data_IF_356918107171
#
_entry.id   IF_356918107171
#
_cell.length_a   1.000
_cell.length_b   1.000
_cell.length_c   1.000
_cell.angle_alpha   90.00
_cell.angle_beta   90.00
_cell.angle_gamma   90.00
#
_symmetry.space_group_name_H-M   'P 1'
#
loop_
_entity.id
_entity.type
_entity.pdbx_description
1 polymer ?
#
# COMPACT_ATOMS: atom_id res chain seq x y z
N UNK A 1 12.41 17.64 23.04
CA UNK A 1 10.94 16.77 23.53
C UNK A 1 10.21 16.10 22.05
N UNK A 2 10.61 15.35 21.46
CA UNK A 2 10.18 15.17 20.36
C UNK A 2 8.11 14.83 20.34
N UNK A 3 7.40 15.86 19.77
CA UNK A 3 6.19 15.61 19.77
C UNK A 3 5.62 14.28 19.62
N UNK A 4 4.70 13.66 20.47
CA UNK A 4 4.56 12.20 20.92
C UNK A 4 3.38 11.69 20.70
N UNK A 5 2.29 12.36 18.75
CA UNK A 5 1.35 11.69 18.76
C UNK A 5 1.64 11.37 17.22
N UNK A 6 0.89 9.97 17.20
CA UNK A 6 0.29 9.57 15.71
C UNK A 6 -0.69 10.16 15.26
N UNK A 7 -1.33 10.44 14.09
CA UNK A 7 -2.28 11.28 13.80
C UNK A 7 -3.89 9.59 13.58
N UNK A 8 -5.02 10.45 14.07
CA UNK A 8 -6.29 9.36 14.19
C UNK A 8 -6.06 8.58 12.58
N UNK A 9 -6.56 7.50 12.76
CA UNK A 9 -6.52 7.15 11.19
C UNK A 9 -8.17 7.42 10.57
N UNK A 10 -9.79 7.20 11.24
CA UNK A 10 -10.53 7.93 10.87
C UNK A 10 -11.66 8.26 11.71
N UNK A 11 -12.49 9.17 11.44
CA UNK A 11 -13.59 9.41 12.21
C UNK A 11 -14.78 8.88 11.18
N UNK A 12 -15.84 8.59 12.32
CA UNK A 12 -16.32 8.19 13.66
C UNK A 12 -15.47 6.78 14.37
N UNK A 13 -15.02 5.78 13.46
CA UNK A 13 -15.04 4.52 14.16
C UNK A 13 -13.63 4.20 14.12
N UNK A 14 -12.78 4.96 13.71
CA UNK A 14 -11.32 4.71 14.02
C UNK A 14 -10.38 5.69 14.14
N UNK A 15 -10.93 6.42 15.22
CA UNK A 15 -10.34 7.19 15.57
C UNK A 15 -9.26 6.80 17.07
N UNK A 16 -8.63 5.96 16.65
CA UNK A 16 -7.02 5.39 17.22
C UNK A 16 -6.04 5.05 15.83
N UNK A 17 -4.70 4.91 16.28
CA UNK A 17 -3.67 4.48 15.99
C UNK A 17 -3.69 2.84 14.88
N UNK A 18 -3.78 3.35 14.38
CA UNK A 18 -3.29 1.74 13.30
C UNK A 18 -1.98 1.63 12.24
N UNK A 19 -1.30 0.66 12.11
CA UNK A 19 -0.55 0.64 11.97
C UNK A 19 -0.01 0.45 10.43
N UNK A 20 -1.01 -0.27 9.70
CA UNK A 20 -0.98 -0.59 8.50
C UNK A 20 -1.23 1.03 7.69
N UNK A 21 -2.36 1.86 7.84
CA UNK A 21 -2.91 2.55 7.14
C UNK A 21 -2.46 3.80 7.76
N UNK A 22 -1.42 3.94 8.95
CA UNK A 22 -0.67 5.00 9.31
C UNK A 22 0.80 4.68 7.85
N UNK A 23 1.31 3.67 7.95
CA UNK A 23 2.25 3.26 6.74
C UNK A 23 2.08 3.94 5.18
N UNK A 24 0.43 3.41 5.09
CA UNK A 24 0.39 3.53 3.67
C UNK A 24 -0.17 4.67 3.68
N UNK A 25 -0.92 5.46 4.52
CA UNK A 25 -1.43 7.11 4.47
C UNK A 25 0.80 7.84 4.56
N UNK A 26 1.65 7.45 5.46
CA UNK A 26 2.57 8.31 5.39
C UNK A 26 3.38 8.12 3.79
N UNK A 27 3.30 6.86 2.98
CA UNK A 27 3.54 6.60 1.80
C UNK A 27 2.85 7.50 0.51
N UNK A 28 2.07 7.40 0.90
CA UNK A 28 0.76 8.55 -0.38
C UNK A 28 1.35 9.83 0.12
N UNK A 29 2.13 10.20 1.11
CA UNK A 29 2.02 11.58 1.68
C UNK A 29 3.38 12.08 1.69
N UNK A 30 4.45 11.53 1.41
CA UNK A 30 6.13 12.11 1.20
C UNK A 30 6.27 13.32 0.54
N UNK A 31 5.61 13.12 -1.12
CA UNK A 31 5.77 14.29 -1.36
C UNK A 31 5.03 15.35 -1.19
N UNK A 32 4.19 15.16 -0.17
CA UNK A 32 3.31 16.47 0.65
C UNK A 32 4.23 16.99 1.67
N UNK A 33 4.26 16.47 2.58
CA UNK A 33 5.28 16.23 3.77
C UNK A 33 6.30 14.89 4.49
N UNK A 34 7.27 14.69 4.08
CA UNK A 34 7.92 13.68 4.65
C UNK A 34 8.20 13.55 6.39
N UNK A 35 7.83 14.39 6.98
CA UNK A 35 7.68 14.34 8.36
C UNK A 35 6.62 13.06 8.89
N UNK A 36 5.04 13.81 8.16
CA UNK A 36 4.64 12.32 8.48
C UNK A 36 4.87 11.14 8.64
N UNK A 37 6.35 10.47 8.08
CA UNK A 37 6.53 9.05 8.03
C UNK A 37 7.54 8.91 8.66
N UNK A 38 8.49 9.97 8.87
CA UNK A 38 9.23 9.89 10.09
C UNK A 38 8.66 9.83 11.43
N UNK A 39 7.81 10.40 11.57
CA UNK A 39 6.87 10.07 13.01
C UNK A 39 6.07 9.16 13.16
N UNK A 40 5.73 8.55 11.83
CA UNK A 40 4.95 6.89 12.21
C UNK A 40 6.02 6.39 12.31
N UNK A 41 7.15 6.05 11.56
CA UNK A 41 8.04 5.50 11.90
C UNK A 41 8.77 4.69 12.95
N UNK A 42 8.89 6.48 13.65
CA UNK A 42 9.55 6.47 15.21
C UNK A 42 8.47 5.55 16.19
N UNK A 43 6.98 6.13 15.93
CA UNK A 43 5.86 6.10 16.67
C UNK A 43 5.28 4.14 16.27
N UNK A 44 5.47 3.65 15.59
CA UNK A 44 5.31 1.99 15.23
C UNK A 44 6.51 1.59 15.95
N UNK A 45 7.74 1.68 15.39
CA UNK A 45 8.78 1.55 16.41
C UNK A 45 9.06 0.96 17.74
N UNK A 46 8.54 2.10 18.70
CA UNK A 46 8.40 1.78 19.63
C UNK A 46 7.11 0.73 20.70
N UNK A 47 6.02 0.65 19.52
CA UNK A 47 5.23 -0.44 19.76
C UNK A 47 5.35 -1.57 19.12
N UNK A 48 6.90 -1.78 18.58
CA UNK A 48 7.02 -2.83 17.72
C UNK A 48 6.86 -4.48 18.89
N UNK A 49 6.32 -5.18 18.68
CA UNK A 49 6.16 -6.11 19.27
C UNK A 49 7.98 -6.54 20.11
N UNK A 50 7.64 -7.52 21.11
CA UNK A 50 9.05 -7.98 22.07
C UNK A 50 8.44 -9.08 22.57
N UNK A 51 7.57 -9.59 23.04
CA UNK A 51 7.34 -10.82 23.45
C UNK A 51 6.14 -11.60 22.80
N UNK A 52 6.04 -12.87 22.88
CA UNK A 52 4.75 -13.97 22.30
C UNK A 52 3.34 -13.45 23.35
N UNK A 53 2.25 -13.27 22.69
CA UNK A 53 1.01 -13.02 23.65
C UNK A 53 0.02 -13.32 22.06
N UNK A 54 -0.81 -14.54 22.77
CA UNK A 54 -1.80 -14.73 21.65
C UNK A 54 -2.95 -14.16 21.62
N UNK A 55 -3.19 -13.53 22.63
CA UNK A 55 -4.32 -12.78 22.98
C UNK A 55 -4.54 -11.21 22.58
N UNK A 56 -3.30 -10.65 22.39
CA UNK A 56 -2.68 -9.15 21.17
C UNK A 56 -2.34 -10.09 20.26
N UNK A 57 -1.96 -11.43 19.85
CA UNK A 57 -1.38 -11.55 18.54
C UNK A 57 -0.07 -10.85 18.67
N UNK A 58 0.84 -10.19 20.08
CA UNK A 58 2.14 -9.85 19.81
C UNK A 58 2.99 -11.18 19.57
N UNK A 59 3.99 -11.01 18.96
CA UNK A 59 5.32 -11.50 18.54
C UNK A 59 6.54 -10.56 17.99
N UNK A 60 7.87 -11.06 18.72
CA UNK A 60 8.63 -10.12 18.78
C UNK A 60 9.23 -9.79 17.08
N UNK A 61 9.30 -8.30 17.13
CA UNK A 61 9.62 -7.55 15.62
C UNK A 61 8.43 -7.46 15.37
N UNK A 62 7.11 -7.89 15.59
CA UNK A 62 5.57 -7.16 14.54
C UNK A 62 5.40 -5.63 15.07
N UNK A 63 5.37 -5.36 13.51
CA UNK A 63 4.49 -4.33 13.85
C UNK A 63 2.55 -4.44 13.94
N UNK A 64 2.46 -3.59 15.10
CA UNK A 64 1.14 -4.00 15.70
C UNK A 64 0.15 -2.59 14.38
N UNK A 65 -1.29 -3.96 14.69
CA UNK A 65 -2.37 -3.35 14.17
C UNK A 65 -3.26 -2.47 14.36
N UNK A 66 -3.40 -2.61 15.82
CA UNK A 66 -4.23 -1.25 16.28
C UNK A 66 -4.06 -0.87 17.85
N UNK A 67 -4.27 -0.09 17.96
CA UNK A 67 -3.94 0.97 19.64
C UNK A 67 -4.95 1.58 20.25
N UNK A 68 -6.22 1.20 21.13
CA UNK A 68 -7.31 1.74 21.96
C UNK A 68 -6.85 1.80 23.26
N UNK A 69 -7.41 2.99 23.76
CA UNK A 69 -7.57 3.14 25.37
C UNK A 69 -9.12 3.30 25.62
N UNK A 70 -9.61 2.79 24.97
CA UNK A 70 -11.16 3.00 25.48
C UNK A 70 -11.13 1.70 26.81
N UNK A 71 -12.10 1.79 27.78
CA UNK A 71 -12.72 0.73 28.32
C UNK A 71 -12.46 -0.85 28.42
N UNK A 72 -13.33 -0.98 27.29
CA UNK A 72 -12.95 -2.39 26.84
C UNK A 72 -11.50 -2.62 26.47
N UNK A 73 -10.85 -2.29 26.15
CA UNK A 73 -9.34 -2.42 25.81
C UNK A 73 -8.64 -2.14 27.31
N UNK A 74 -8.41 -1.31 27.76
CA UNK A 74 -8.28 -0.96 29.69
C UNK A 74 -8.47 -2.10 30.44
N UNK A 75 -9.90 -2.52 30.28
CA UNK A 75 -10.54 -4.29 31.25
C UNK A 75 -9.62 -5.18 31.17
N UNK A 76 -9.20 -5.69 29.61
CA UNK A 76 -8.41 -6.69 28.44
C UNK A 76 -9.83 -7.48 28.08
N UNK A 77 -10.90 -6.78 27.96
CA UNK A 77 -12.29 -7.45 27.19
C UNK A 77 -11.89 -7.60 25.77
N UNK A 78 -10.53 -6.86 25.13
CA UNK A 78 -10.34 -6.43 23.88
C UNK A 78 -9.46 -6.61 23.74
N UNK A 79 -8.72 -7.04 22.50
CA UNK A 79 -6.70 -7.52 22.68
C UNK A 79 -6.32 -6.22 22.27
N UNK A 80 -6.71 -5.09 21.98
CA UNK A 80 -6.44 -3.48 21.43
C UNK A 80 -5.40 -2.89 21.94
N UNK A 81 -4.91 -3.60 22.84
CA UNK A 81 -3.35 -2.83 23.98
C UNK A 81 -1.96 -3.48 24.15
N UNK A 82 -1.19 -3.11 22.95
CA UNK A 82 -1.75 -2.86 21.31
C UNK A 82 -1.81 -4.32 20.78
N UNK A 83 -2.75 -4.34 19.59
CA UNK A 83 -3.42 -5.27 18.86
C UNK A 83 -2.45 -5.88 18.31
N UNK A 84 -2.15 -6.82 17.45
CA UNK A 84 -0.96 -7.41 16.18
C UNK A 84 -1.34 -8.07 15.54
N UNK A 85 -2.82 -8.41 15.20
CA UNK A 85 -3.89 -9.10 14.06
C UNK A 85 -3.67 -8.74 12.92
N UNK A 86 -1.89 -8.42 12.32
CA UNK A 86 -1.96 -7.95 10.82
C UNK A 86 -0.27 -8.57 10.37
N UNK A 87 -0.31 -8.72 8.77
CA UNK A 87 0.75 -9.43 8.53
C UNK A 87 1.31 -8.85 7.68
N UNK A 88 0.55 -7.45 7.19
CA UNK A 88 1.05 -6.39 6.13
C UNK A 88 1.84 -5.45 6.55
N UNK A 89 1.43 -4.98 8.10
CA UNK A 89 1.67 -3.59 8.47
C UNK A 89 3.44 -3.54 8.51
N UNK A 90 4.03 -5.23 9.41
CA UNK A 90 5.46 -5.05 9.24
C UNK A 90 6.29 -5.04 7.94
N UNK A 91 5.90 -5.67 6.57
CA UNK A 91 6.17 -5.27 5.31
C UNK A 91 6.63 -3.91 5.27
N UNK A 92 5.72 -2.70 5.18
CA UNK A 92 5.02 -2.20 4.98
C UNK A 92 5.61 -0.83 5.86
N UNK A 93 6.14 -1.23 7.07
CA UNK A 93 7.13 -0.05 7.64
C UNK A 93 8.42 -0.35 7.14
N UNK A 94 8.83 -1.35 6.85
CA UNK A 94 10.40 -1.62 6.37
C UNK A 94 10.53 -0.72 4.34
N UNK A 95 9.09 -1.19 3.95
CA UNK A 95 9.16 0.09 2.69
C UNK A 95 8.79 1.28 3.23
N UNK A 96 8.48 2.09 4.30
CA UNK A 96 7.97 3.03 4.49
C UNK A 96 9.48 3.73 4.98
N UNK A 97 10.20 3.03 5.69
CA UNK A 97 11.42 3.24 6.41
C UNK A 97 12.24 3.47 4.61
N UNK A 98 12.77 3.13 4.07
CA UNK A 98 13.23 3.09 2.71
C UNK A 98 12.54 4.40 1.73
N UNK A 99 10.77 4.45 1.92
CA UNK A 99 10.58 5.61 0.88
C UNK A 99 11.04 6.92 1.69
N UNK A 100 10.85 6.87 2.76
CA UNK A 100 11.38 8.42 3.59
C UNK A 100 12.06 8.44 3.55
N UNK A 101 13.49 7.40 3.11
CA UNK A 101 15.23 7.69 3.74
C UNK A 101 14.85 8.58 1.98
N UNK A 102 14.48 7.85 0.63
CA UNK A 102 14.16 8.46 -0.69
C UNK A 102 14.06 9.44 -0.59
N UNK A 103 12.86 10.11 0.05
CA UNK A 103 12.67 11.92 0.18
C UNK A 103 13.64 12.54 1.14
N UNK A 104 13.93 11.92 1.86
CA UNK A 104 14.76 13.08 2.84
C UNK A 104 16.24 12.79 3.02
N UNK A 105 16.72 12.38 2.07
CA UNK A 105 18.36 11.47 2.21
C UNK A 105 18.77 11.25 4.06
N UNK A 106 18.27 11.30 4.79
CA UNK A 106 18.37 11.16 6.26
C UNK A 106 18.60 9.75 6.51
N UNK A 107 20.18 9.72 6.40
CA UNK A 107 20.64 8.31 6.89
C UNK A 107 20.75 8.67 8.13
N UNK A 108 20.87 9.26 9.43
CA UNK A 108 20.67 9.00 10.62
C UNK A 108 19.56 8.40 11.23
N UNK A 109 18.51 8.76 10.37
CA UNK A 109 17.29 7.77 10.72
C UNK A 109 17.09 6.71 10.65
N UNK A 110 17.85 6.80 9.07
CA UNK A 110 17.96 4.96 9.31
C UNK A 110 18.88 4.02 10.40
N UNK A 111 20.04 5.22 10.81
CA UNK A 111 20.46 4.52 11.48
C UNK A 111 19.98 4.12 12.69
N UNK A 112 19.26 4.97 13.53
CA UNK A 112 18.25 5.35 14.32
C UNK A 112 17.30 4.27 14.32
N UNK A 113 16.81 3.48 13.42
CA UNK A 113 15.81 2.51 13.02
C UNK A 113 15.76 1.70 12.54
N UNK A 114 17.59 1.09 12.33
CA UNK A 114 18.16 0.02 11.75
C UNK A 114 17.94 -1.09 12.97
N UNK A 115 17.77 -1.14 14.06
CA UNK A 115 17.43 -2.22 15.09
C UNK A 115 16.21 -2.63 14.96
N UNK A 116 15.39 -1.60 14.64
CA UNK A 116 13.76 -2.20 14.72
C UNK A 116 13.55 -2.89 13.35
N UNK A 117 14.32 -2.21 12.19
CA UNK A 117 14.30 -2.94 11.02
C UNK A 117 14.92 -4.47 11.06
N UNK A 118 15.87 -4.98 11.88
CA UNK A 118 16.55 -5.92 11.70
C UNK A 118 15.50 -7.04 12.62
N UNK A 119 14.80 -6.39 13.46
CA UNK A 119 13.76 -7.08 14.16
C UNK A 119 12.53 -7.08 13.43
N UNK A 120 11.95 -6.62 12.22
CA UNK A 120 10.75 -6.81 11.48
C UNK A 120 11.79 -7.74 10.40
N UNK A 121 12.51 -7.88 9.77
CA UNK A 121 13.07 -8.66 9.43
C UNK A 121 13.06 -10.07 9.73
N UNK A 122 13.71 -10.83 10.94
CA UNK A 122 13.58 -11.51 12.02
C UNK A 122 12.16 -12.21 11.90
N UNK A 123 11.05 -10.89 11.70
CA UNK A 123 9.84 -11.75 12.52
C UNK A 123 9.51 -12.26 11.05
N UNK A 124 9.38 -11.34 9.94
CA UNK A 124 9.21 -11.98 8.56
C UNK A 124 9.68 -13.32 8.32
N UNK A 125 10.55 -13.79 8.80
CA UNK A 125 11.40 -15.20 8.53
C UNK A 125 11.01 -16.41 9.49
N UNK A 126 11.12 -15.67 10.90
CA UNK A 126 10.62 -16.91 11.54
C UNK A 126 8.98 -16.46 12.20
N UNK A 127 8.28 -15.85 12.48
CA UNK A 127 7.29 -15.96 13.25
C UNK A 127 6.08 -15.51 11.76
N UNK A 128 6.23 -15.11 10.62
CA UNK A 128 5.37 -14.44 9.44
C UNK A 128 5.37 -15.67 8.64
N UNK A 129 6.35 -16.73 8.59
CA UNK A 129 6.54 -18.00 8.07
C UNK A 129 6.32 -19.27 8.96
N UNK A 130 4.98 -19.83 9.15
CA UNK A 130 4.34 -20.04 10.30
C UNK A 130 4.80 -21.74 9.85
N UNK A 131 4.98 -22.13 8.41
CA UNK A 131 5.34 -23.54 8.72
C UNK A 131 6.75 -23.49 7.81
N UNK A 132 7.10 -22.84 7.57
CA UNK A 132 8.69 -22.91 6.85
C UNK A 132 8.53 -22.54 5.42
N UNK A 133 7.56 -22.31 4.75
CA UNK A 133 7.87 -22.47 2.93
C UNK A 133 8.42 -21.18 2.56
N UNK A 134 8.74 -19.89 3.60
CA UNK A 134 9.43 -18.74 3.48
C UNK A 134 7.65 -17.65 2.40
N UNK A 135 6.77 -18.18 3.06
CA UNK A 135 5.37 -17.19 2.62
C UNK A 135 5.37 -16.56 4.00
N UNK A 136 5.13 -15.31 4.04
CA UNK A 136 4.24 -14.85 5.55
C UNK A 136 2.60 -15.22 5.39
N UNK A 137 2.19 -15.53 6.63
CA UNK A 137 1.09 -16.52 6.63
C UNK A 137 0.35 -15.87 8.29
N UNK A 138 -1.31 -15.51 8.09
CA UNK A 138 -1.64 -15.64 9.48
C UNK A 138 -2.31 -17.12 9.56
N UNK A 139 -3.33 -16.98 11.00
CA UNK A 139 -4.14 -18.15 11.51
C UNK A 139 -5.40 -17.36 12.18
N UNK A 140 -4.98 -16.16 12.65
CA UNK A 140 -5.79 -15.97 13.81
C UNK A 140 -5.97 -16.55 15.18
N UNK A 141 -5.36 -16.20 16.51
CA UNK A 141 -4.49 -16.92 17.61
C UNK A 141 -5.56 -16.17 18.87
N UNK A 142 -6.00 -14.99 18.67
CA UNK A 142 -6.79 -14.57 19.19
C UNK A 142 -8.23 -14.72 18.91
N UNK A 143 -9.08 -15.37 20.63
CA UNK A 143 -10.68 -15.95 20.23
C UNK A 143 -11.33 -14.19 19.77
N UNK A 144 -11.12 -13.37 19.93
CA UNK A 144 -11.57 -11.83 20.41
C UNK A 144 -10.80 -10.79 19.04
N UNK A 145 -9.94 -11.53 18.08
CA UNK A 145 -9.09 -11.36 17.33
C UNK A 145 -9.62 -11.03 16.06
N UNK A 146 -9.43 -10.63 15.11
CA UNK A 146 -9.48 -10.77 13.74
C UNK A 146 -9.24 -11.84 12.70
N UNK A 147 -10.20 -12.21 11.83
CA UNK A 147 -10.22 -13.76 10.98
C UNK A 147 -9.18 -13.55 10.08
N UNK A 148 -9.28 -12.31 9.64
CA UNK A 148 -8.64 -12.06 8.66
C UNK A 148 -7.75 -10.80 8.89
N UNK A 149 -6.24 -11.17 8.45
CA UNK A 149 -5.17 -10.28 8.72
C UNK A 149 -4.29 -9.75 7.58
N UNK A 150 -4.79 -9.62 6.77
CA UNK A 150 -4.29 -8.22 5.58
C UNK A 150 -5.23 -7.43 5.71
N UNK A 151 -5.35 -6.30 4.68
CA UNK A 151 -6.10 -5.33 4.42
C UNK A 151 -7.57 -5.04 4.77
N UNK A 152 -7.92 -6.68 3.22
CA UNK A 152 -9.23 -7.25 3.41
C UNK A 152 -9.52 -8.21 5.11
N UNK A 153 -9.46 -7.39 6.24
CA UNK A 153 -9.87 -7.75 7.66
C UNK A 153 -11.14 -8.36 7.29
N UNK A 154 -12.48 -8.02 6.76
CA UNK A 154 -13.97 -8.65 6.96
C UNK A 154 -13.57 -10.32 6.90
N UNK A 155 -14.48 -11.24 7.85
CA UNK A 155 -14.14 -12.23 7.87
C UNK A 155 -14.49 -13.13 6.69
N UNK A 156 -15.41 -12.66 5.68
CA UNK A 156 -15.67 -13.19 4.32
C UNK A 156 -14.40 -12.58 3.29
N UNK A 157 -13.38 -11.92 3.64
CA UNK A 157 -12.84 -10.89 2.33
C UNK A 157 -11.70 -11.73 1.55
N UNK A 158 -11.95 -13.15 1.88
CA UNK A 158 -11.35 -14.10 0.89
C UNK A 158 -11.73 -15.32 0.44
N UNK A 159 -12.80 -15.04 -0.01
CA UNK A 159 -13.85 -16.21 -0.52
C UNK A 159 -12.87 -17.15 -1.67
N UNK A 160 -13.14 -18.11 -1.73
CA UNK A 160 -12.97 -19.32 -2.72
C UNK A 160 -14.49 -19.08 -3.61
N UNK A 161 -14.37 -19.38 -4.82
CA UNK A 161 -14.91 -19.03 -5.90
C UNK A 161 -16.54 -19.88 -5.70
N UNK A 162 -16.36 -20.99 -5.05
CA UNK A 162 -17.69 -21.57 -4.41
C UNK A 162 -18.63 -20.74 -3.61
N UNK A 163 -17.80 -20.04 -2.66
CA UNK A 163 -18.37 -18.89 -1.48
C UNK A 163 -18.07 -19.81 -0.09
N UNK A 164 -16.67 -20.37 -0.16
CA UNK A 164 -16.10 -21.31 0.98
C UNK A 164 -15.24 -20.54 1.71
N UNK A 165 -15.05 -20.43 2.65
CA UNK A 165 -13.43 -19.98 3.17
C UNK A 165 -12.41 -21.03 3.59
N UNK A 166 -11.30 -20.35 2.86
CA UNK A 166 -9.67 -21.18 2.97
C UNK A 166 -9.57 -21.15 4.44
N UNK A 167 -8.78 -22.34 4.96
CA UNK A 167 -8.08 -22.53 6.41
C UNK A 167 -7.24 -22.44 6.86
N UNK A 168 -6.73 -21.66 7.77
CA UNK A 168 -5.27 -21.12 8.50
C UNK A 168 -4.52 -22.12 7.82
N UNK A 169 -3.13 -22.20 8.68
CA UNK A 169 -2.71 -20.88 7.48
C UNK A 169 -2.75 -20.06 6.27
N UNK A 170 -3.28 -18.99 6.05
CA UNK A 170 -3.53 -18.42 4.93
C UNK A 170 -2.64 -17.48 4.46
N UNK A 171 -1.48 -17.46 3.12
CA UNK A 171 -0.69 -16.92 2.55
C UNK A 171 -0.99 -15.64 1.51
N UNK A 172 -1.65 -14.40 1.83
CA UNK A 172 -2.31 -13.17 1.14
C UNK A 172 -1.08 -12.87 0.00
N UNK A 173 -1.71 -12.93 -1.16
CA UNK A 173 -0.72 -12.81 -2.14
C UNK A 173 -0.29 -11.20 -2.40
N UNK A 174 -0.87 -10.01 -2.09
CA UNK A 174 -0.80 -8.75 -1.89
C UNK A 174 0.61 -8.95 -0.51
N UNK A 175 0.52 -9.10 0.34
CA UNK A 175 1.24 -9.59 1.86
C UNK A 175 3.25 -10.18 0.84
N UNK A 176 2.95 -11.28 0.17
CA UNK A 176 4.01 -11.61 -0.40
C UNK A 176 4.69 -10.46 -0.79
N UNK A 177 4.15 -9.69 -1.73
CA UNK A 177 4.42 -8.20 -2.52
C UNK A 177 5.17 -7.69 -2.06
N UNK A 178 4.49 -7.28 -0.50
CA UNK A 178 4.63 -6.10 0.44
C UNK A 178 6.29 -7.15 0.65
N UNK A 179 6.28 -8.53 1.07
CA UNK A 179 7.46 -9.13 1.99
C UNK A 179 8.92 -8.65 1.08
N UNK A 180 8.50 -9.31 -0.34
CA UNK A 180 9.32 -9.26 -1.38
C UNK A 180 10.26 -7.46 -1.68
N UNK A 181 9.25 -6.51 -1.85
CA UNK A 181 9.28 -5.03 -1.87
C UNK A 181 10.79 -4.78 -0.60
N UNK A 182 9.93 -4.97 1.16
CA UNK A 182 10.87 -4.56 1.94
C UNK A 182 12.37 -5.48 1.78
N UNK A 183 12.46 -6.60 1.66
CA UNK A 183 13.54 -7.06 1.30
C UNK A 183 14.11 -6.52 0.41
N UNK A 184 13.94 -5.87 -0.75
CA UNK A 184 14.43 -5.34 -1.75
C UNK A 184 15.13 -4.08 -1.05
N UNK A 185 13.95 -2.92 -0.43
CA UNK A 185 14.25 -1.85 0.16
C UNK A 185 15.23 -1.76 1.20
N UNK A 186 15.16 -2.54 1.98
CA UNK A 186 16.40 -3.10 3.35
C UNK A 186 17.50 -3.63 2.80
N UNK A 187 17.58 -4.23 1.88
CA UNK A 187 19.10 -4.09 1.42
C UNK A 187 19.51 -3.05 0.87
N UNK A 188 18.69 -1.92 0.23
CA UNK A 188 19.06 -1.07 -0.45
C UNK A 188 19.52 -0.44 0.99
N UNK A 189 18.85 0.21 2.20
CA UNK A 189 19.42 0.64 3.36
C UNK A 189 21.11 -0.15 3.68
N UNK A 190 20.55 -1.26 3.39
CA UNK A 190 22.40 -1.93 3.95
C UNK A 190 23.30 -1.56 3.20
N UNK A 191 23.54 -1.02 2.09
CA UNK A 191 24.25 -0.72 1.15
C UNK A 191 24.65 0.81 1.54
N UNK A 192 23.22 1.34 1.81
CA UNK A 192 23.56 2.91 1.96
C UNK A 192 24.71 3.16 3.72
N UNK A 193 24.41 2.01 4.32
CA UNK A 193 24.77 1.86 5.57
C UNK A 193 26.65 1.11 4.97
N UNK A 194 27.10 0.75 4.28
CA UNK A 194 28.53 0.13 3.56
C UNK A 194 28.04 -1.51 4.19
N UNK A 195 27.35 -1.82 4.20
CA UNK A 195 27.02 -3.49 4.72
C UNK A 195 26.58 -4.13 3.66
N UNK A 196 28.02 -4.43 2.33
CA UNK A 196 27.81 -5.13 1.13
C UNK A 196 27.22 -6.55 1.71
N UNK A 197 27.81 -7.60 2.66
CA UNK A 197 27.29 -8.88 2.79
C UNK A 197 25.64 -8.96 2.96
N UNK A 198 24.91 -7.75 3.62
CA UNK A 198 23.95 -7.85 4.45
C UNK A 198 23.21 -7.30 2.93
N UNK A 199 23.66 -6.24 2.06
CA UNK A 199 22.78 -6.31 1.03
C UNK A 199 22.45 -7.23 0.05
N UNK A 200 23.95 -8.29 -0.36
CA UNK A 200 23.86 -9.22 -1.22
C UNK A 200 22.97 -10.40 -0.70
N UNK A 201 22.84 -10.77 1.05
CA UNK A 201 21.98 -11.42 1.27
C UNK A 201 20.50 -11.20 1.12
N UNK A 202 20.00 -10.12 1.44
CA UNK A 202 18.92 -9.81 1.37
C UNK A 202 18.17 -9.64 -0.17
N UNK A 203 19.09 -8.99 -1.20
CA UNK A 203 18.61 -9.01 -2.31
C UNK A 203 18.90 -10.47 -3.01
N UNK A 204 19.36 -11.65 -2.73
CA UNK A 204 19.07 -12.59 -2.94
C UNK A 204 17.76 -13.22 -2.79
N UNK A 205 17.71 -12.89 -1.52
CA UNK A 205 16.70 -13.68 -0.52
C UNK A 205 14.91 -13.17 -0.96
N UNK A 206 14.98 -11.52 -2.00
CA UNK A 206 13.93 -11.21 -2.46
C UNK A 206 13.99 -11.86 -3.70
N UNK A 207 14.69 -12.26 -4.20
CA UNK A 207 14.33 -12.84 -5.92
C UNK A 207 13.92 -14.15 -5.92
N UNK A 208 14.70 -14.84 -4.37
CA UNK A 208 13.86 -16.22 -3.97
C UNK A 208 12.80 -16.20 -3.72
N UNK A 209 12.27 -15.15 -2.94
CA UNK A 209 10.87 -15.39 -2.61
C UNK A 209 10.22 -14.78 -3.87
N UNK A 210 10.68 -13.88 -4.78
CA UNK A 210 9.86 -13.54 -6.07
C UNK A 210 9.28 -14.64 -7.22
N UNK A 211 10.54 -15.47 -7.24
CA UNK A 211 10.03 -16.51 -7.63
C UNK A 211 9.51 -17.63 -7.49
N UNK A 212 9.35 -17.66 -6.13
CA UNK A 212 8.31 -18.82 -5.23
C UNK A 212 6.80 -18.09 -5.58
N UNK A 213 6.80 -16.50 -5.08
CA UNK A 213 5.25 -16.31 -5.20
C UNK A 213 4.39 -16.40 -6.43
N UNK A 214 5.71 -16.46 -7.90
CA UNK A 214 5.30 -16.60 -9.42
C UNK A 214 5.37 -17.84 -9.34
N UNK A 215 5.82 -19.04 -8.62
CA UNK A 215 5.59 -20.06 -9.06
C UNK A 215 4.21 -20.81 -8.30
N UNK A 216 3.63 -20.02 -7.06
CA UNK A 216 2.61 -20.70 -6.49
C UNK A 216 1.55 -19.85 -6.50
N UNK A 217 1.68 -18.51 -6.91
CA UNK A 217 0.31 -18.04 -7.10
C UNK A 217 -0.18 -17.36 -8.40
N UNK A 218 0.79 -17.67 -9.60
CA UNK A 218 0.44 -17.27 -10.82
C UNK A 218 -0.42 -18.04 -11.43
N UNK A 219 -1.60 -18.45 -11.88
CA UNK A 219 -2.69 -19.01 -12.92
C UNK A 219 -2.33 -18.96 -14.35
N UNK A 220 -1.53 -19.60 -14.86
CA UNK A 220 -1.45 -19.74 -16.60
C UNK A 220 -2.83 -19.13 -17.10
N UNK A 221 -3.50 -20.38 -17.11
CA UNK A 221 -4.64 -19.99 -17.36
C UNK A 221 -6.04 -19.16 -17.34
N UNK A 222 -5.26 -18.50 -16.21
CA UNK A 222 -6.50 -17.34 -16.05
C UNK A 222 -5.93 -15.75 -16.53
N UNK A 223 -4.47 -16.02 -16.54
CA UNK A 223 -3.59 -14.69 -16.77
C UNK A 223 -3.46 -13.97 -15.75
N UNK A 224 -3.64 -14.00 -14.35
CA UNK A 224 -3.70 -13.90 -12.92
C UNK A 224 -3.18 -14.20 -11.93
N UNK A 225 -2.74 -13.27 -10.53
CA UNK A 225 -2.45 -14.26 -9.30
C UNK A 225 -3.35 -14.39 -8.22
N UNK A 226 -3.57 -15.29 -8.24
CA UNK A 226 -4.34 -16.08 -7.27
C UNK A 226 -4.36 -15.41 -6.02
N UNK A 227 -5.36 -15.00 -5.23
CA UNK A 227 -5.78 -14.43 -4.61
C UNK A 227 -4.67 -14.69 -2.69
N UNK A 228 -4.93 -15.79 -2.40
CA UNK A 228 -4.46 -16.46 -2.04
C UNK A 228 -4.06 -17.99 -1.79
N UNK A 229 -3.13 -18.71 -0.68
CA UNK A 229 -2.91 -20.05 -0.58
C UNK A 229 -3.41 -20.27 0.73
N UNK A 230 -4.28 -21.36 1.23
CA UNK A 230 -4.76 -21.98 2.36
C UNK A 230 -3.80 -22.37 3.01
N UNK A 231 -4.03 -23.55 4.16
CA UNK A 231 -3.46 -24.33 5.07
C UNK A 231 -2.99 -25.01 4.66
N UNK A 232 -3.56 -25.95 3.57
CA UNK A 232 -3.17 -26.82 2.77
C UNK A 232 -2.38 -26.66 1.29
N UNK A 233 -2.02 -25.20 1.30
CA UNK A 233 -1.92 -24.87 0.00
C UNK A 233 -2.46 -24.68 -1.19
N UNK A 234 -3.24 -24.97 -0.96
CA UNK A 234 -4.69 -24.79 -2.07
C UNK A 234 -4.43 -23.54 -2.85
N UNK A 235 -4.86 -22.93 -3.93
CA UNK A 235 -5.01 -21.74 -4.19
C UNK A 235 -6.22 -21.53 -4.20
N UNK A 236 -6.45 -20.55 -4.18
CA UNK A 236 -7.96 -19.65 -4.30
C UNK A 236 -7.88 -18.45 -5.42
N UNK A 237 -8.47 -19.25 -6.25
CA UNK A 237 -8.25 -18.49 -7.83
C UNK A 237 -9.02 -17.10 -7.82
N UNK A 238 -9.34 -16.66 -6.91
CA UNK A 238 -10.67 -15.67 -6.78
C UNK A 238 -10.03 -13.84 -7.42
N UNK A 239 -10.66 -13.71 -8.28
CA UNK A 239 -10.07 -11.96 -9.29
C UNK A 239 -10.21 -11.13 -8.41
N UNK A 240 -9.51 -10.13 -7.58
CA UNK A 240 -9.49 -9.61 -6.52
C UNK A 240 -8.58 -8.17 -7.08
N UNK A 241 -8.61 -7.19 -6.53
CA UNK A 241 -7.47 -5.90 -6.58
C UNK A 241 -6.32 -5.78 -6.21
N UNK A 242 -6.04 -7.53 -5.11
CA UNK A 242 -4.78 -7.38 -5.21
C UNK A 242 -3.56 -7.54 -5.55
N UNK A 243 -3.63 -8.66 -7.09
CA UNK A 243 -2.91 -8.82 -7.62
C UNK A 243 -2.32 -7.32 -8.07
N UNK A 244 -3.15 -6.33 -7.50
CA UNK A 244 -2.67 -4.36 -8.45
C UNK A 244 -1.75 -4.48 -7.29
N UNK A 245 -1.37 -4.87 -6.13
CA UNK A 245 -0.59 -4.28 -5.21
C UNK A 245 0.68 -4.85 -5.51
N UNK A 246 1.04 -6.32 -6.27
CA UNK A 246 2.23 -6.77 -6.60
C UNK A 246 2.94 -5.80 -8.12
N UNK A 247 1.78 -5.08 -8.55
CA UNK A 247 2.56 -4.19 -9.93
C UNK A 247 3.34 -3.01 -9.05
N UNK A 248 2.64 -2.92 -8.17
CA UNK A 248 3.17 -1.46 -7.11
C UNK A 248 4.98 -2.10 -6.93
N UNK A 249 4.57 -3.66 -5.94
CA UNK A 249 5.87 -4.21 -5.75
C UNK A 249 6.79 -4.28 -6.58
N UNK A 250 6.44 -4.85 -8.04
CA UNK A 250 7.16 -4.89 -9.06
C UNK A 250 7.63 -6.71 -8.83
N UNK A 251 7.01 -7.14 -8.46
CA UNK A 251 6.92 -8.92 -8.46
C UNK A 251 6.68 -9.53 -10.27
N UNK A 252 5.75 -9.16 -10.56
CA UNK A 252 5.28 -10.00 -11.88
C UNK A 252 6.27 -9.07 -13.23
N UNK A 253 6.67 -10.52 -14.40
CA UNK A 253 7.49 -9.81 -15.34
C UNK A 253 6.22 -8.70 -16.35
N UNK A 254 6.64 -8.43 -17.02
CA UNK A 254 6.29 -7.45 -17.85
C UNK A 254 4.49 -7.57 -19.03
N UNK A 255 5.14 -9.24 -19.01
CA UNK A 255 3.89 -10.10 -20.25
C UNK A 255 2.80 -10.46 -18.75
N UNK A 256 3.34 -10.96 -17.62
CA UNK A 256 2.46 -11.18 -16.60
C UNK A 256 1.75 -9.74 -15.96
N UNK A 257 2.26 -8.57 -15.75
CA UNK A 257 1.56 -7.40 -15.44
C UNK A 257 0.64 -6.79 -16.38
N UNK A 258 0.98 -7.12 -18.27
CA UNK A 258 0.45 -6.72 -18.87
C UNK A 258 -1.27 -7.34 -18.70
N UNK A 259 -1.22 -9.07 -18.58
CA UNK A 259 -1.98 -9.40 -18.41
C UNK A 259 -2.87 -9.12 -16.79
N UNK A 260 -2.55 -8.79 -16.10
CA UNK A 260 -3.33 -8.18 -14.37
C UNK A 260 -3.48 -6.99 -14.80
N UNK A 261 -2.71 -5.95 -15.68
CA UNK A 261 -3.59 -4.51 -15.91
C UNK A 261 -4.91 -4.75 -17.19
N UNK A 262 -5.08 -6.12 -18.16
CA UNK A 262 -6.16 -5.98 -18.69
C UNK A 262 -7.55 -6.52 -17.66
N UNK A 263 -7.11 -7.60 -16.59
CA UNK A 263 -8.18 -8.32 -15.82
C UNK A 263 -8.60 -6.47 -15.06
N UNK A 264 -7.54 -5.82 -14.37
CA UNK A 264 -8.01 -5.37 -13.72
C UNK A 264 -8.90 -3.67 -14.40
N UNK A 265 -8.70 -3.68 -15.12
CA UNK A 265 -9.02 -2.45 -15.94
C UNK A 265 -10.49 -3.12 -16.72
N UNK A 266 -11.03 -4.61 -16.61
CA UNK A 266 -12.07 -5.15 -17.17
C UNK A 266 -13.27 -4.52 -16.38
N UNK A 267 -14.62 -4.70 -17.37
CA UNK A 267 -15.71 -4.23 -16.73
C UNK A 267 -16.42 -5.17 -15.38
N UNK A 268 -15.93 -6.16 -15.48
CA UNK A 268 -16.33 -6.29 -13.88
C UNK A 268 -15.28 -6.27 -12.97
N UNK A 269 -13.81 -5.45 -13.04
CA UNK A 269 -13.04 -5.16 -11.96
C UNK A 269 -13.28 -3.79 -11.86
N UNK A 270 -13.36 -2.84 -12.48
CA UNK A 270 -13.32 -1.54 -12.72
C UNK A 270 -14.92 -0.94 -13.37
N UNK A 271 -15.20 -0.59 -12.33
CA UNK A 271 -16.83 0.67 -12.44
C UNK A 271 -17.21 1.45 -12.89
N UNK A 272 -16.04 2.07 -13.93
CA UNK A 272 -15.63 3.31 -14.15
C UNK A 272 -15.95 4.94 -13.13
N UNK A 273 -16.07 4.10 -11.63
CA UNK A 273 -15.78 5.01 -10.89
C UNK A 273 -14.02 4.82 -9.61
N UNK A 274 -14.18 3.43 -9.99
CA UNK A 274 -12.83 2.45 -9.26
C UNK A 274 -12.76 1.47 -9.53
N UNK A 275 -11.92 0.69 -9.32
CA UNK A 275 -11.42 -1.02 -9.12
C UNK A 275 -12.13 -1.42 -8.06
N UNK A 276 -13.06 -2.60 -8.17
CA UNK A 276 -13.66 -3.29 -6.86
C UNK A 276 -12.59 -3.75 -6.31
N UNK A 277 -12.94 -3.79 -5.00
CA UNK A 277 -12.19 -5.43 -3.99
C UNK A 277 -12.89 -6.68 -4.55
N UNK A 278 -13.81 -6.82 -5.57
CA UNK A 278 -13.75 -8.23 -5.85
C UNK A 278 -14.05 -7.92 -7.16
N UNK A 279 -14.14 -9.17 -8.25
CA UNK A 279 -14.70 -9.33 -9.62
C UNK A 279 -16.40 -8.86 -9.23
N UNK A 280 -17.03 -7.79 -10.04
CA UNK A 280 -18.51 -8.13 -10.27
C UNK A 280 -19.18 -9.71 -10.73
N UNK A 281 -18.07 -10.30 -11.51
CA UNK A 281 -18.82 -11.67 -11.77
C UNK A 281 -18.65 -12.91 -10.75
N UNK A 282 -18.10 -12.90 -9.53
CA UNK A 282 -17.83 -13.62 -8.50
C UNK A 282 -19.45 -13.87 -7.98
N UNK A 283 -19.40 -14.86 -7.39
CA UNK A 283 -20.81 -15.55 -6.75
C UNK A 283 -21.04 -14.75 -5.36
N UNK A 284 -19.93 -14.47 -4.72
CA UNK A 284 -20.14 -13.59 -3.51
C UNK A 284 -20.05 -11.79 -3.11
N UNK A 285 -20.09 -11.75 -4.57
CA UNK A 285 -20.16 -9.85 -5.16
C UNK A 285 -21.61 -9.19 -4.45
N UNK A 286 -20.78 -8.33 -3.82
CA UNK A 286 -21.81 -7.78 -3.36
C UNK A 286 -21.51 -5.56 -3.43
N UNK A 287 -21.87 -4.90 -4.00
CA UNK A 287 -21.72 -3.45 -4.85
C UNK A 287 -21.62 -2.88 -2.76
N UNK A 288 -22.52 -3.59 -1.58
CA UNK A 288 -22.60 -2.39 -0.50
C UNK A 288 -21.86 -3.79 0.03
N UNK A 289 -20.92 -4.55 -0.02
CA UNK A 289 -19.75 -5.58 1.20
C UNK A 289 -18.73 -4.20 1.29
N UNK A 290 -18.42 -4.68 2.12
CA UNK A 290 -17.20 -3.79 3.16
C UNK A 290 -15.74 -4.19 2.15
N UNK A 291 -15.41 -5.16 1.91
CA UNK A 291 -14.39 -5.99 1.13
C UNK A 291 -14.81 -7.15 -0.13
N UNK A 292 -16.00 -7.16 -0.26
CA UNK A 292 -16.74 -8.04 -1.17
C UNK A 292 -17.07 -7.41 -2.81
N UNK A 293 -16.87 -6.21 -2.81
CA UNK A 293 -17.70 -5.50 -3.99
C UNK A 293 -17.37 -3.97 -3.99
N UNK A 294 -17.15 -3.29 -2.94
CA UNK A 294 -16.50 -1.83 -2.51
C UNK A 294 -15.58 -1.74 -3.89
N UNK A 295 -15.44 -0.13 -3.68
CA UNK A 295 -14.20 0.91 -4.07
C UNK A 295 -13.81 1.41 -2.98
N UNK A 296 -12.55 1.14 -3.10
CA UNK A 296 -11.23 1.86 -1.78
C UNK A 296 -10.41 2.90 -2.70
N UNK A 297 -10.23 4.09 -2.27
CA UNK A 297 -9.24 5.08 -2.74
C UNK A 297 -8.24 4.15 -2.15
N UNK A 298 -7.62 4.05 -1.30
CA UNK A 298 -6.05 3.71 -0.73
C UNK A 298 -5.76 2.32 -1.68
N UNK A 299 -6.84 1.44 -1.80
CA UNK A 299 -6.67 0.28 -2.71
C UNK A 299 -5.67 0.70 -4.62
N UNK A 300 -6.67 1.83 -4.83
CA UNK A 300 -6.69 2.43 -6.02
C UNK A 300 -5.65 2.85 -6.26
N UNK A 301 -4.75 4.01 -4.98
CA UNK A 301 -3.50 4.23 -5.94
C UNK A 301 -2.77 3.60 -5.10
N UNK A 302 -2.67 2.26 -4.85
CA UNK A 302 -1.48 1.52 -4.60
C UNK A 302 -1.32 0.88 -6.34
N UNK A 303 -2.72 0.64 -6.78
CA UNK A 303 -2.70 -0.17 -7.93
C UNK A 303 -2.20 0.87 -8.76
N UNK A 304 -2.98 2.11 -8.88
CA UNK A 304 -2.09 3.27 -9.68
C UNK A 304 -0.40 3.47 -9.87
N UNK A 305 -0.12 2.96 -9.09
CA UNK A 305 1.54 3.17 -8.55
C UNK A 305 1.97 2.06 -9.42
N UNK A 306 1.25 0.96 -9.50
CA UNK A 306 1.43 -0.30 -9.90
C UNK A 306 1.98 -0.11 -11.23
N UNK A 307 0.50 0.07 -12.07
CA UNK A 307 0.29 0.61 -13.40
C UNK A 307 1.47 1.91 -14.04
N UNK A 308 1.40 2.63 -13.37
CA UNK A 308 2.53 3.34 -14.04
C UNK A 308 3.63 2.69 -13.51
N UNK A 309 4.32 2.12 -12.83
CA UNK A 309 5.32 1.56 -12.49
C UNK A 309 5.69 0.61 -13.59
N UNK A 310 4.69 0.02 -14.56
CA UNK A 310 5.15 -1.04 -15.72
C UNK A 310 4.99 -0.09 -16.76
N UNK A 311 4.87 1.03 -16.86
CA UNK A 311 4.57 1.80 -17.67
C UNK A 311 3.02 2.03 -18.52
N UNK A 312 2.30 1.44 -17.99
CA UNK A 312 0.61 1.89 -18.21
C UNK A 312 0.09 3.32 -17.35
N UNK A 313 0.72 4.25 -17.83
CA UNK A 313 0.06 5.34 -17.14
C UNK A 313 -1.52 6.02 -17.93
N UNK A 314 -1.84 5.82 -19.15
CA UNK A 314 -2.10 6.22 -19.64
C UNK A 314 -3.50 5.20 -19.17
N UNK A 315 -3.18 3.92 -18.98
CA UNK A 315 -4.36 2.70 -18.69
C UNK A 315 -4.75 3.40 -17.24
N UNK A 316 -3.85 4.45 -16.33
CA UNK A 316 -4.52 4.65 -14.98
C UNK A 316 -5.10 5.58 -14.95
N UNK A 317 -5.17 6.85 -16.01
CA UNK A 317 -5.60 8.15 -15.99
C UNK A 317 -7.66 7.52 -16.27
N UNK A 318 -8.01 6.94 -16.97
CA UNK A 318 -9.72 6.43 -16.32
C UNK A 318 -10.11 6.18 -14.89
N UNK A 319 -8.96 5.87 -13.99
CA UNK A 319 -8.95 5.22 -12.76
C UNK A 319 -8.88 6.65 -11.78
N UNK A 320 -7.86 7.42 -12.20
CA UNK A 320 -7.98 8.28 -11.73
C UNK A 320 -9.30 9.36 -11.71
N UNK A 321 -9.93 9.33 -12.84
CA UNK A 321 -10.62 10.12 -13.89
C UNK A 321 -11.92 9.65 -12.68
N UNK A 322 -12.31 8.77 -12.66
CA UNK A 322 -13.25 7.97 -12.17
C UNK A 322 -13.35 8.39 -10.10
N UNK A 323 -11.73 8.21 -9.43
CA UNK A 323 -11.57 8.43 -8.02
C UNK A 323 -12.13 10.13 -8.14
N UNK A 324 -11.48 11.29 -9.14
CA UNK A 324 -11.39 12.51 -8.91
C UNK A 324 -13.25 12.94 -9.04
N UNK A 325 -13.95 12.34 -10.17
CA UNK A 325 -14.63 12.17 -10.04
C UNK A 325 -15.77 12.19 -9.31
N UNK A 326 -15.70 10.79 -8.21
CA UNK A 326 -16.55 10.53 -7.25
C UNK A 326 -15.79 11.06 -5.77
N UNK A 327 -14.93 12.02 -5.76
CA UNK A 327 -14.32 12.87 -4.61
C UNK A 327 -15.38 14.30 -5.08
N UNK A 328 -15.45 14.93 -6.41
CA UNK A 328 -16.71 15.93 -6.27
C UNK A 328 -18.21 15.52 -5.71
N UNK A 329 -18.28 14.32 -5.94
CA UNK A 329 -19.88 14.19 -5.61
C UNK A 329 -20.39 14.13 -4.25
N UNK A 330 -18.46 13.92 -3.48
CA UNK A 330 -18.45 13.48 -1.81
C UNK A 330 -18.88 14.97 -0.91
N UNK A 331 -19.08 14.44 0.35
CA UNK A 331 -19.11 16.33 1.22
C UNK A 331 -17.52 16.61 1.47
N UNK A 332 -18.09 17.72 1.12
CA UNK A 332 -16.86 18.98 1.02
C UNK A 332 -15.25 18.22 0.28
N UNK A 333 -16.00 17.57 -1.33
CA UNK A 333 -15.17 17.30 -1.96
C UNK A 333 -14.16 16.43 -1.94
N UNK A 334 -14.18 15.33 -0.69
CA UNK A 334 -13.25 14.47 -0.15
C UNK A 334 -13.74 13.07 -1.00
N UNK A 335 -12.96 11.73 -0.67
CA UNK A 335 -12.87 10.79 -0.93
C UNK A 335 -13.51 10.13 0.63
N UNK A 336 -14.32 8.88 0.69
CA UNK A 336 -14.75 8.42 1.94
C UNK A 336 -13.84 7.31 1.89
N UNK A 337 -13.70 6.75 3.15
CA UNK A 337 -13.09 5.10 2.96
C UNK A 337 -13.16 4.43 2.40
N UNK A 338 -14.76 4.18 2.17
CA UNK A 338 -14.93 3.45 0.56
C UNK A 338 -16.22 4.01 0.01
N UNK A 339 -16.68 3.50 -1.08
CA UNK A 339 -17.61 3.61 -1.19
C UNK A 339 -18.45 2.28 -2.14
N UNK A 340 -19.67 1.76 -2.73
CA UNK A 340 -20.31 1.28 -3.28
C UNK A 340 -20.03 0.61 -4.66
N UNK A 341 -19.45 -0.77 -4.63
CA UNK A 341 -19.29 -0.97 -5.51
C UNK A 341 -20.39 -0.94 -7.09
N UNK A 342 -21.25 -0.24 -7.01
CA UNK A 342 -22.06 0.02 -8.27
C UNK A 342 -21.39 0.55 -9.51
N UNK A 343 -21.62 0.06 -10.60
CA UNK A 343 -21.51 0.46 -12.04
C UNK A 343 -21.78 1.89 -12.27
N UNK A 344 -20.97 2.75 -12.97
CA UNK A 344 -21.17 4.07 -13.13
C UNK A 344 -22.45 3.88 -14.08
N UNK A 345 -23.03 3.08 -15.53
CA UNK A 345 -23.82 2.53 -15.88
C UNK A 345 -24.89 2.46 -15.04
N UNK A 346 -24.86 2.10 -13.92
CA UNK A 346 -25.94 1.19 -12.87
C UNK A 346 -26.51 3.05 -11.61
N UNK A 347 -25.72 3.70 -12.02
CA UNK A 347 -25.87 4.99 -10.71
C UNK A 347 -24.98 6.13 -11.96
N UNK A 348 -26.05 7.34 -12.01
CA UNK A 348 -25.10 8.40 -12.20
C UNK A 348 -23.88 9.30 -11.28
N UNK A 349 -24.22 9.01 -9.87
CA UNK A 349 -22.92 9.66 -9.14
C UNK A 349 -22.60 7.97 -7.95
N UNK A 350 -21.83 7.98 -7.46
CA UNK A 350 -21.33 7.33 -6.46
C UNK A 350 -21.79 7.07 -5.12
N UNK A 351 -22.34 5.46 -4.90
CA UNK A 351 -23.12 5.21 -4.41
C UNK A 351 -22.75 5.15 -2.77
N UNK A 352 -23.07 5.53 -1.63
CA UNK A 352 -22.43 6.04 -0.04
C UNK A 352 -22.23 4.57 0.53
N UNK A 353 -21.16 4.46 0.64
CA UNK A 353 -21.50 3.37 1.94
C UNK A 353 -22.18 4.00 3.11
N UNK A 354 -22.90 3.24 3.77
CA UNK A 354 -23.74 3.70 4.84
C UNK A 354 -22.85 4.02 6.20
N UNK A 355 -22.14 3.22 6.70
CA UNK A 355 -20.91 3.48 7.97
C UNK A 355 -19.66 3.49 7.41
N UNK A 356 -18.86 4.13 6.32
CA UNK A 356 -17.66 4.57 5.65
C UNK A 356 -17.70 5.62 6.86
N UNK A 357 -15.88 5.65 7.03
CA UNK A 357 -15.63 6.95 7.35
C UNK A 357 -15.53 8.02 6.67
N UNK A 358 -15.29 8.99 7.22
CA UNK A 358 -15.16 10.65 6.06
C UNK A 358 -14.90 11.24 7.67
N UNK A 359 -13.55 12.35 7.64
CA UNK A 359 -12.65 11.56 6.94
C UNK A 359 -11.89 10.26 7.42
N UNK A 360 -10.87 9.50 6.02
CA UNK A 360 -10.13 8.81 6.47
C UNK A 360 -8.91 8.78 5.93
N UNK A 361 -7.43 8.49 6.40
CA UNK A 361 -6.25 8.96 6.24
C UNK A 361 -5.58 8.55 5.29
N UNK A 362 -5.92 6.96 4.60
CA UNK A 362 -4.87 6.99 3.98
C UNK A 362 -6.32 6.55 2.56
N UNK A 363 -7.45 7.08 2.80
CA UNK A 363 -8.54 7.54 1.58
C UNK A 363 -8.01 9.31 1.28
N UNK A 364 -7.68 9.69 2.48
CA UNK A 364 -7.05 11.25 1.78
C UNK A 364 -5.80 11.16 1.30
N UNK A 365 -5.40 10.62 1.70
CA UNK A 365 -3.70 10.53 1.26
C UNK A 365 -3.76 10.30 -0.49
N UNK A 366 -4.82 8.95 -0.66
CA UNK A 366 -4.83 8.75 -2.30
C UNK A 366 -4.32 9.63 -3.67
N UNK A 367 -5.09 10.55 -2.98
CA UNK A 367 -4.95 12.01 -4.34
C UNK A 367 -3.32 12.35 -4.15
N UNK A 368 -2.95 12.29 -2.67
CA UNK A 368 -1.42 12.86 -3.60
C UNK A 368 -0.69 11.82 -3.75
N UNK A 369 -0.81 10.58 -3.57
CA UNK A 369 -0.03 9.24 -4.35
C UNK A 369 -0.27 9.40 -5.74
N UNK A 370 -1.91 9.71 -6.44
CA UNK A 370 -2.22 9.53 -7.47
C UNK A 370 -1.22 10.88 -8.28
N UNK A 371 -1.22 11.81 -7.84
CA UNK A 371 -0.81 13.05 -8.41
C UNK A 371 0.65 12.68 -8.59
N UNK A 372 1.30 12.23 -7.78
CA UNK A 372 3.18 11.95 -7.26
C UNK A 372 2.99 10.91 -8.52
N UNK A 373 2.29 10.05 -8.64
CA UNK A 373 2.34 8.64 -10.01
C UNK A 373 2.09 9.21 -11.07
N UNK A 374 1.58 10.10 -11.16
CA UNK A 374 0.53 10.23 -12.63
C UNK A 374 1.94 11.37 -13.48
N UNK A 375 2.57 12.34 -12.26
CA UNK A 375 3.37 13.16 -12.75
C UNK A 375 5.00 12.40 -12.85
N UNK A 376 5.03 11.26 -12.47
CA UNK A 376 6.27 10.35 -12.76
C UNK A 376 7.38 10.72 -11.56
N UNK A 377 6.72 11.40 -10.31
CA UNK A 377 7.77 11.79 -9.48
C UNK A 377 8.30 11.18 -8.82
N UNK A 378 9.75 10.81 -8.50
CA UNK A 378 10.52 10.07 -7.66
C UNK A 378 11.69 11.05 -7.14
N UNK A 379 11.66 10.74 -6.09
CA UNK A 379 12.81 11.61 -4.99
C UNK A 379 13.81 10.31 -4.54
N UNK A 380 14.69 10.88 -5.38
CA UNK A 380 16.35 9.75 -4.81
C UNK A 380 17.31 10.49 -3.77
N UNK A 381 16.89 11.27 -3.30
CA UNK A 381 17.08 12.75 -1.96
C UNK A 381 19.12 12.17 -1.87
N UNK A 382 19.30 10.66 -1.27
CA UNK A 382 20.68 10.29 -0.89
C UNK A 382 21.52 10.45 -1.98
N UNK A 383 20.91 10.31 -3.73
CA UNK A 383 21.70 10.74 -5.08
C UNK A 383 21.29 12.58 -5.27
N UNK A 384 21.24 13.36 -4.57
CA UNK A 384 20.71 14.43 -5.08
C UNK A 384 19.65 14.33 -6.06
N UNK A 385 19.05 13.53 -6.45
CA UNK A 385 18.33 13.33 -7.64
C UNK A 385 16.75 13.41 -7.54
N UNK A 386 16.13 13.86 -8.74
CA UNK A 386 14.95 13.94 -8.90
C UNK A 386 14.30 14.06 -9.89
N UNK A 387 13.45 12.38 -10.35
CA UNK A 387 13.20 11.73 -11.23
C UNK A 387 11.36 12.31 -11.33
N UNK A 388 11.27 12.88 -13.07
CA UNK A 388 9.89 12.83 -13.62
C UNK A 388 10.08 11.84 -14.51
N UNK A 389 9.53 11.28 -14.75
CA UNK A 389 8.82 9.80 -15.84
C UNK A 389 7.68 9.82 -16.48
N UNK A 390 7.53 9.77 -17.83
CA UNK A 390 6.33 9.63 -18.17
C UNK A 390 5.55 10.72 -17.55
N UNK A 391 5.52 11.45 -17.31
CA UNK A 391 4.20 12.64 -16.90
C UNK A 391 2.80 12.87 -17.61
N UNK A 392 1.82 12.15 -17.23
CA UNK A 392 0.69 12.31 -17.78
C UNK A 392 -0.41 12.97 -16.84
N UNK A 393 -0.91 14.11 -17.39
CA UNK A 393 -2.00 14.89 -16.79
C UNK A 393 -3.27 14.26 -17.30
N UNK A 394 -4.29 13.82 -16.29
CA UNK A 394 -5.80 13.66 -17.05
C UNK A 394 -6.45 15.02 -17.69
N UNK A 395 -7.13 14.50 -18.64
CA UNK A 395 -7.83 15.45 -19.99
C UNK A 395 -8.52 16.26 -18.75
N UNK A 396 -9.01 16.42 -17.98
CA UNK A 396 -9.45 17.23 -16.91
C UNK A 396 -8.95 18.29 -16.27
N UNK A 397 -7.50 18.28 -16.46
CA UNK A 397 -6.20 19.07 -15.95
C UNK A 397 -5.38 19.16 -16.59
N UNK A 398 -5.82 20.77 -17.28
CA UNK A 398 -4.68 21.03 -18.31
C UNK A 398 -3.32 22.04 -17.95
N UNK A 399 -3.17 22.04 -16.87
CA UNK A 399 -2.01 22.58 -15.85
C UNK A 399 -1.96 22.62 -14.46
N UNK A 400 -0.86 22.22 -13.95
CA UNK A 400 -0.38 21.92 -12.52
C UNK A 400 0.87 22.13 -12.48
N UNK A 401 0.83 23.09 -11.07
CA UNK A 401 2.25 23.58 -10.63
C UNK A 401 2.22 22.89 -9.06
N UNK A 402 3.24 22.39 -9.02
CA UNK A 402 3.99 21.98 -7.20
C UNK A 402 4.90 23.17 -7.30
N UNK A 403 3.87 23.85 -6.40
CA UNK A 403 5.89 24.41 -5.51
C UNK A 403 6.02 24.08 -3.97
N UNK A 404 7.35 24.66 -4.05
CA UNK A 404 8.31 23.73 -2.78
C UNK A 404 8.21 22.49 -2.00
N UNK A 405 8.16 21.60 -3.33
CA UNK A 405 8.76 20.32 -3.18
C UNK A 405 9.61 20.00 -2.64
N UNK A 406 9.67 19.25 -1.50
CA UNK A 406 11.17 19.31 -0.51
C UNK A 406 11.70 17.67 -1.11
N UNK A 407 12.97 17.96 -1.37
CA UNK A 407 13.55 16.44 -1.72
C UNK A 407 14.86 16.71 -1.27
N UNK A 408 15.39 15.87 0.24
CA UNK A 408 16.70 16.08 0.71
C UNK A 408 16.52 18.12 1.21
N UNK A 409 17.19 18.63 1.01
CA UNK A 409 17.35 20.11 1.54
C UNK A 409 17.18 20.79 0.48
N UNK A 410 16.69 20.22 -0.73
CA UNK A 410 15.76 21.19 -1.74
C UNK A 410 14.67 21.09 -1.74
N UNK A 411 14.64 22.40 -2.26
CA UNK A 411 13.09 23.07 -2.85
C UNK A 411 12.94 23.26 -4.27
N UNK A 412 11.96 22.35 -4.55
CA UNK A 412 11.66 22.48 -6.01
C UNK A 412 10.30 23.11 -6.71
N UNK A 413 10.48 23.74 -7.86
CA UNK A 413 8.84 24.16 -8.44
C UNK A 413 9.19 23.66 -9.93
N UNK A 414 8.16 22.63 -9.82
CA UNK A 414 7.65 22.16 -11.40
C UNK A 414 6.31 22.36 -11.63
N UNK A 415 6.08 22.80 -13.54
CA UNK A 415 4.47 23.26 -13.74
C UNK A 415 4.58 22.58 -14.82
N UNK A 416 3.46 21.89 -14.69
CA UNK A 416 3.21 20.44 -16.08
C UNK A 416 2.21 21.35 -16.65
N UNK A 417 2.22 20.56 -17.94
CA UNK A 417 1.36 21.29 -19.17
C UNK A 417 1.05 20.41 -19.99
N UNK A 418 -0.52 19.62 -20.40
CA UNK A 418 -1.20 19.05 -21.13
C UNK A 418 -0.57 20.05 -22.39
N UNK A 419 -0.30 18.91 -23.22
CA UNK A 419 -0.83 19.37 -24.98
C UNK A 419 -0.64 18.04 -25.35
N UNK A 420 -2.51 18.25 -26.01
CA UNK A 420 -2.87 17.09 -26.63
C UNK A 420 -2.84 15.84 -25.67
N UNK A 421 -2.21 14.92 -25.94
CA UNK A 421 -1.88 13.50 -24.98
C UNK A 421 -0.32 13.48 -24.47
N UNK A 422 0.49 14.53 -24.24
CA UNK A 422 1.22 14.34 -23.87
C UNK A 422 1.54 15.57 -22.73
N UNK A 423 2.30 15.39 -21.32
CA UNK A 423 2.71 16.45 -20.61
C UNK A 423 3.94 16.54 -20.77
N UNK A 424 4.01 18.33 -20.64
CA UNK A 424 5.27 18.72 -20.76
C UNK A 424 5.44 18.88 -19.32
N UNK A 425 6.91 19.19 -18.84
CA UNK A 425 7.41 19.36 -17.34
C UNK A 425 8.57 20.34 -17.11
N UNK A 426 8.07 21.88 -16.46
CA UNK A 426 9.52 22.61 -16.47
C UNK A 426 9.83 23.06 -15.60
N UNK A 427 10.54 23.24 -15.00
CA UNK A 427 11.50 23.33 -14.18
C UNK A 427 11.16 25.03 -13.82
N UNK A 428 10.27 25.56 -12.63
CA UNK A 428 10.38 26.71 -12.55
C UNK A 428 11.61 27.04 -11.33
N UNK A 429 12.07 26.53 -10.06
CA UNK A 429 12.58 27.35 -9.64
C UNK A 429 13.27 26.10 -8.70
N UNK A 430 14.34 26.24 -8.28
CA UNK A 430 15.47 25.22 -7.18
C UNK A 430 16.09 26.13 -6.41
N UNK A 431 15.51 25.83 -5.15
CA UNK A 431 16.46 26.45 -3.83
C UNK A 431 16.92 25.04 -3.00
N UNK A 432 18.45 25.68 -1.89
CA UNK A 432 18.75 25.05 -1.23
C UNK A 432 19.89 24.69 -1.59
N UNK A 433 20.17 22.42 -1.84
CA UNK A 433 21.09 21.84 -1.83
C UNK A 433 21.32 22.28 -3.47
N UNK A 434 22.54 21.66 -3.78
CA UNK A 434 22.15 21.21 -5.39
C UNK A 434 21.96 19.60 -5.88
N UNK A 435 20.47 20.02 -6.63
CA UNK A 435 19.59 18.89 -6.97
C UNK A 435 19.59 18.46 -8.33
N UNK A 436 19.84 17.32 -8.86
CA UNK A 436 19.75 17.06 -10.74
C UNK A 436 18.20 16.35 -10.84
N UNK A 437 17.55 17.02 -11.71
CA UNK A 437 16.23 16.97 -12.32
C UNK A 437 16.44 16.05 -13.35
N UNK A 438 15.72 14.74 -13.38
CA UNK A 438 15.51 14.26 -14.63
C UNK A 438 14.65 13.78 -15.02
N UNK A 439 14.20 14.83 -16.56
CA UNK A 439 12.83 14.65 -16.90
C UNK A 439 12.83 13.30 -18.01
N UNK A 440 12.62 12.18 -17.83
CA UNK A 440 12.64 10.69 -18.79
C UNK A 440 11.12 10.63 -19.38
N UNK A 441 11.34 10.36 -20.88
CA UNK A 441 10.30 10.42 -21.77
C UNK A 441 10.86 8.94 -22.70
N UNK A 442 9.87 7.97 -22.20
CA UNK A 442 10.16 6.48 -22.75
C UNK A 442 8.80 6.42 -23.91
#
# INVERSE_FOLDING_TARGET
MIKKRLFPQAFPWYSAPFGRDACITSIQTLSLNPQIGVDTLRFLARYQGRREDSFTEEQPGKIMHELRRGELARSGEIPHVPYYGTIDATPLWLILLHETWQWTGDLHLVRELMPNAERALEWMDRYGDMDGDGLIEYSGTSRKGLNNQGWKDSGDGVPFPDATLPQPPIALVEVQGYAYDALRRTAELYSALGNEPLFRGLKKKAEDLREKIIQAFWIENLGMFALALDGKKQIVPTITSNAGHLLWSGVPDAEQAGKVVKHLLSPDMFSGWGIRTLSSSHRVYNPMSYHNGSVWPHDNSIIIAGLTRYGFSHAAVPVVRGMYDAAIHGESQRLPELFCGMSRTQATHPVWYPVSCSPQAWASGAMFLFMQTMLGIKAEAPANVLHVRNPVLPDFLDELTISNLSVGHSKISLHFKRHGDRTLSNLLSVSGDPIQIRIELT
#
